data_IF_986527448109
#
_entry.id   IF_986527448109
#
_cell.length_a   1.000
_cell.length_b   1.000
_cell.length_c   1.000
_cell.angle_alpha   90.00
_cell.angle_beta   90.00
_cell.angle_gamma   90.00
#
_symmetry.space_group_name_H-M   'P 1'
#
loop_
_entity.id
_entity.type
_entity.pdbx_description
1 polymer ?
#
# COMPACT_ATOMS: atom_id res chain seq x y z
N UNK A 1 -2.26 -43.79 72.65
CA UNK A 1 -3.32 -43.21 72.63
C UNK A 1 -2.81 -41.61 72.18
N UNK A 2 -3.92 -40.81 71.45
CA UNK A 2 -3.48 -39.71 70.95
C UNK A 2 -2.75 -39.75 69.51
N UNK A 3 -3.85 -39.57 68.78
CA UNK A 3 -4.03 -39.42 67.24
C UNK A 3 -3.41 -37.54 66.90
N UNK A 4 -2.40 -37.16 66.18
CA UNK A 4 -2.92 -35.84 65.71
C UNK A 4 -2.69 -35.85 63.92
N UNK A 5 -3.89 -35.56 63.83
CA UNK A 5 -3.89 -35.47 62.05
C UNK A 5 -3.39 -34.08 61.54
N UNK A 6 -2.39 -33.62 61.03
CA UNK A 6 -2.62 -32.14 60.29
C UNK A 6 -3.26 -32.47 58.60
N UNK A 7 -4.04 -31.42 58.46
CA UNK A 7 -4.46 -31.49 56.65
C UNK A 7 -3.87 -30.49 56.37
N UNK A 8 -3.02 -30.75 55.21
CA UNK A 8 -2.99 -29.80 54.46
C UNK A 8 -4.09 -29.46 53.48
N UNK A 9 -4.07 -27.91 53.52
CA UNK A 9 -5.57 -27.61 52.67
C UNK A 9 -4.55 -27.30 51.66
N UNK A 10 -4.47 -27.35 50.25
CA UNK A 10 -4.36 -26.95 48.80
C UNK A 10 -5.20 -26.52 48.25
N UNK A 11 -4.47 -24.98 48.32
CA UNK A 11 -6.01 -23.33 47.77
C UNK A 11 -5.14 -23.85 46.17
N UNK A 12 -6.55 -24.20 45.58
CA UNK A 12 -6.37 -23.65 43.87
C UNK A 12 -6.97 -22.15 43.44
N UNK A 13 -5.64 -21.46 43.45
CA UNK A 13 -6.00 -20.28 42.99
C UNK A 13 -6.16 -20.32 41.41
N UNK A 14 -7.33 -20.34 40.62
CA UNK A 14 -8.36 -20.44 39.96
C UNK A 14 -8.31 -18.83 39.42
N UNK A 15 -6.83 -18.54 38.38
CA UNK A 15 -6.48 -17.30 37.75
C UNK A 15 -7.81 -17.66 36.50
N UNK A 16 -8.74 -17.24 36.81
CA UNK A 16 -9.59 -16.67 35.69
C UNK A 16 -8.99 -15.69 34.83
N UNK A 17 -7.97 -15.88 33.85
CA UNK A 17 -8.10 -14.81 32.71
C UNK A 17 -8.85 -14.33 32.31
N UNK A 18 -9.02 -12.81 32.34
CA UNK A 18 -10.47 -12.60 32.42
C UNK A 18 -9.64 -11.72 30.47
N UNK A 19 -10.84 -12.65 29.76
CA UNK A 19 -10.59 -12.27 28.14
C UNK A 19 -11.04 -10.98 27.74
N UNK A 20 -10.14 -10.35 27.83
CA UNK A 20 -10.42 -8.88 27.23
C UNK A 20 -10.54 -9.01 25.59
N UNK A 21 -11.94 -8.83 25.42
CA UNK A 21 -12.38 -9.02 24.01
C UNK A 21 -11.18 -7.59 23.42
N UNK A 22 -10.28 -8.05 22.51
CA UNK A 22 -9.77 -7.55 21.48
C UNK A 22 -10.55 -6.86 20.82
N UNK A 23 -10.97 -5.93 20.99
CA UNK A 23 -12.38 -5.01 20.10
C UNK A 23 -11.01 -4.51 19.29
N UNK A 24 -11.32 -4.83 17.87
CA UNK A 24 -10.23 -4.24 16.83
C UNK A 24 -10.24 -2.92 16.69
N UNK A 25 -9.55 -2.17 16.76
CA UNK A 25 -9.21 -0.62 16.88
C UNK A 25 -9.12 -0.22 15.59
N UNK A 26 -10.45 0.81 15.27
CA UNK A 26 -10.91 1.24 14.17
C UNK A 26 -9.16 1.51 12.98
N UNK A 27 -9.11 1.37 12.01
CA UNK A 27 -7.85 1.40 11.12
C UNK A 27 -7.45 3.48 11.60
N UNK A 28 -6.63 3.41 12.09
CA UNK A 28 -5.83 4.99 11.81
C UNK A 28 -5.73 5.79 10.84
N UNK A 29 -5.47 4.99 9.40
CA UNK A 29 -5.57 5.31 8.02
C UNK A 29 -6.65 4.94 7.34
N UNK A 30 -7.59 5.47 6.33
CA UNK A 30 -7.91 5.09 5.10
C UNK A 30 -7.65 5.36 3.71
N UNK A 31 -7.33 4.65 3.04
CA UNK A 31 -6.51 4.69 2.02
C UNK A 31 -7.43 6.02 1.25
N UNK A 32 -8.94 6.27 1.46
CA UNK A 32 -9.86 7.16 0.79
C UNK A 32 -9.84 8.44 1.29
N UNK A 33 -9.12 8.66 2.88
CA UNK A 33 -9.36 9.82 3.47
C UNK A 33 -7.87 10.60 3.18
N UNK A 34 -6.96 9.60 2.56
CA UNK A 34 -5.30 10.53 2.41
C UNK A 34 -5.07 11.15 1.25
N UNK A 35 -4.91 12.78 1.02
CA UNK A 35 -4.17 13.39 0.01
C UNK A 35 -3.02 13.31 -0.40
N UNK A 36 -2.76 13.66 -1.78
CA UNK A 36 -1.84 13.22 -2.69
C UNK A 36 -1.53 14.15 -3.73
N UNK A 37 -0.91 15.28 -3.42
CA UNK A 37 -0.72 16.10 -4.46
C UNK A 37 -2.18 17.02 -5.05
N UNK A 38 -3.24 17.12 -3.61
CA UNK A 38 -4.43 17.77 -3.98
C UNK A 38 -5.08 16.98 -4.36
N UNK A 39 -4.76 15.38 -4.57
CA UNK A 39 -6.08 14.72 -5.04
C UNK A 39 -6.24 13.95 -3.78
N UNK A 40 -6.93 12.94 -3.91
CA UNK A 40 -7.76 11.62 -3.28
C UNK A 40 -8.17 10.71 -3.95
N UNK A 41 -8.38 9.47 -3.60
CA UNK A 41 -8.83 8.31 -4.29
C UNK A 41 -10.42 8.43 -4.48
N UNK A 42 -11.03 8.38 -5.62
CA UNK A 42 -12.53 8.57 -6.16
C UNK A 42 -12.40 10.43 -6.81
N UNK A 43 -11.73 11.41 -6.79
CA UNK A 43 -11.72 11.96 -7.58
C UNK A 43 -10.79 11.91 -9.04
N UNK A 44 -11.70 12.60 -10.29
CA UNK A 44 -11.94 12.60 -11.40
C UNK A 44 -10.24 12.79 -11.72
N UNK A 45 -9.63 11.63 -12.46
CA UNK A 45 -8.09 12.21 -13.50
C UNK A 45 -8.55 13.16 -13.94
N UNK A 46 -9.25 13.65 -15.21
CA UNK A 46 -8.88 14.30 -15.94
C UNK A 46 -8.92 15.75 -15.30
N UNK A 47 -8.87 16.18 -14.12
CA UNK A 47 -8.71 16.77 -13.03
C UNK A 47 -7.26 17.35 -12.79
N UNK A 48 -6.23 15.64 -12.69
CA UNK A 48 -4.97 15.58 -12.37
C UNK A 48 -4.65 16.13 -13.71
N UNK A 49 -4.93 15.63 -14.70
CA UNK A 49 -4.47 15.59 -16.02
C UNK A 49 -4.22 16.70 -16.69
N UNK A 50 -4.62 17.89 -16.03
CA UNK A 50 -4.81 19.29 -16.37
C UNK A 50 -3.61 20.22 -15.98
N UNK A 51 -2.57 19.58 -15.12
CA UNK A 51 -1.39 19.92 -14.32
C UNK A 51 -0.54 19.15 -14.35
N UNK A 52 0.99 20.02 -14.72
CA UNK A 52 1.90 19.16 -14.32
C UNK A 52 2.06 18.56 -12.94
N UNK A 53 3.41 17.29 -13.08
CA UNK A 53 4.09 17.05 -14.01
C UNK A 53 2.76 15.77 -14.38
N UNK A 54 1.22 15.79 -14.22
CA UNK A 54 0.37 14.17 -13.98
C UNK A 54 0.08 14.54 -16.23
N UNK A 55 -0.51 15.74 -16.50
CA UNK A 55 -0.10 16.04 -17.82
C UNK A 55 0.00 14.87 -19.00
N UNK A 56 1.58 14.51 -18.90
CA UNK A 56 2.13 13.33 -19.56
C UNK A 56 2.53 11.75 -18.86
N UNK A 57 1.28 11.10 -18.91
CA UNK A 57 1.74 9.87 -18.42
C UNK A 57 2.76 9.09 -20.25
N UNK A 58 3.06 8.34 -19.47
CA UNK A 58 4.29 7.19 -20.06
C UNK A 58 3.35 6.26 -20.62
N UNK A 59 2.63 6.09 -20.10
CA UNK A 59 1.22 4.92 -20.85
C UNK A 59 0.07 4.98 -20.05
N UNK A 60 -0.64 4.25 -20.71
CA UNK A 60 -2.10 4.02 -20.43
C UNK A 60 -3.19 2.69 -21.25
N UNK A 61 -2.77 1.64 -20.40
CA UNK A 61 -3.61 0.39 -20.99
C UNK A 61 -4.91 0.06 -19.86
N UNK A 62 -5.76 -0.39 -20.69
CA UNK A 62 -6.48 -1.21 -20.07
C UNK A 62 -5.74 -2.60 -18.91
N UNK A 63 -6.05 -2.89 -18.15
CA UNK A 63 -5.86 -4.36 -17.10
C UNK A 63 -7.18 -4.06 -16.98
N UNK A 64 -7.20 -5.89 -16.14
CA UNK A 64 -7.96 -7.04 -15.88
C UNK A 64 -9.37 -7.53 -16.35
N UNK A 65 -8.96 -7.93 -17.85
CA UNK A 65 -9.93 -7.95 -18.72
C UNK A 65 -10.79 -6.83 -19.06
N UNK A 66 -9.94 -5.36 -18.89
CA UNK A 66 -10.91 -4.07 -18.59
C UNK A 66 -11.81 -3.75 -17.91
N UNK A 67 -11.55 -4.32 -16.93
CA UNK A 67 -12.20 -3.77 -15.60
C UNK A 67 -11.67 -1.95 -14.93
N UNK A 68 -9.92 -2.50 -15.35
CA UNK A 68 -8.92 -1.35 -14.78
C UNK A 68 -8.67 -0.75 -15.84
N UNK A 69 -8.09 0.72 -15.48
CA UNK A 69 -6.92 1.59 -16.18
C UNK A 69 -5.52 1.60 -15.19
N UNK A 70 -4.86 1.86 -16.30
CA UNK A 70 -3.66 2.30 -15.37
C UNK A 70 -2.72 3.32 -16.05
N UNK A 71 -3.27 4.67 -15.47
CA UNK A 71 -1.99 5.88 -15.86
C UNK A 71 -0.21 5.60 -15.03
N UNK A 72 0.29 5.82 -15.68
CA UNK A 72 1.97 5.32 -15.28
C UNK A 72 2.89 6.55 -15.58
N UNK A 73 3.70 6.96 -14.58
CA UNK A 73 4.97 8.05 -14.56
C UNK A 73 5.96 7.46 -14.36
N UNK A 74 7.02 7.20 -15.03
CA UNK A 74 8.54 7.18 -14.45
C UNK A 74 9.47 7.76 -13.65
N UNK A 75 9.65 7.03 -12.32
CA UNK A 75 11.20 8.15 -11.89
C UNK A 75 12.30 8.11 -12.95
N UNK A 76 12.61 7.32 -13.19
CA UNK A 76 13.55 6.82 -14.50
C UNK A 76 12.58 7.75 -16.23
N UNK A 77 13.73 8.14 -16.73
CA UNK A 77 13.29 8.48 -18.25
C UNK A 77 12.20 7.69 -19.01
N UNK A 78 11.33 7.77 -19.43
CA UNK A 78 10.15 7.02 -20.28
C UNK A 78 9.86 8.03 -21.06
N UNK A 79 9.40 8.11 -22.40
CA UNK A 79 9.26 8.79 -23.47
C UNK A 79 9.93 10.31 -23.27
N UNK A 80 11.29 10.46 -22.76
CA UNK A 80 12.43 10.96 -22.74
C UNK A 80 12.25 12.04 -21.44
N UNK A 81 11.20 11.63 -20.87
CA UNK A 81 10.63 12.55 -19.41
C UNK A 81 10.82 11.67 -18.04
N UNK A 82 10.70 12.23 -17.07
CA UNK A 82 10.63 11.81 -15.67
C UNK A 82 10.25 12.54 -14.90
N UNK A 83 9.83 11.44 -14.19
CA UNK A 83 8.62 12.25 -13.03
C UNK A 83 9.48 12.54 -11.81
N UNK A 84 8.76 14.20 -10.94
CA UNK A 84 9.57 14.85 -10.51
C UNK A 84 10.14 13.41 -9.46
N UNK A 85 11.54 14.65 -8.21
CA UNK A 85 12.15 13.81 -7.25
C UNK A 85 12.21 12.36 -7.84
N UNK A 86 12.63 11.56 -9.00
CA UNK A 86 12.86 10.54 -9.26
C UNK A 86 11.35 9.11 -8.85
N UNK A 87 10.24 9.71 -8.80
CA UNK A 87 9.04 9.14 -8.07
C UNK A 87 8.25 8.49 -9.46
N UNK A 88 8.27 6.51 -9.03
CA UNK A 88 7.54 6.20 -10.07
C UNK A 88 5.86 6.38 -9.46
N UNK A 89 5.05 6.70 -10.50
CA UNK A 89 3.52 7.01 -9.97
C UNK A 89 2.85 6.11 -11.01
N UNK A 90 2.10 5.22 -10.12
CA UNK A 90 0.68 4.65 -10.95
C UNK A 90 -0.74 5.05 -10.31
N UNK A 91 -1.45 5.32 -11.32
CA UNK A 91 -3.23 5.53 -11.17
C UNK A 91 -3.96 4.39 -11.56
N UNK A 92 -4.55 3.38 -11.22
CA UNK A 92 -5.58 2.84 -11.40
C UNK A 92 -6.69 3.20 -11.72
N UNK A 93 -7.88 3.91 -12.83
CA UNK A 93 -8.71 4.18 -12.92
C UNK A 93 -10.02 3.23 -13.13
N UNK A 94 -10.86 3.37 -12.45
CA UNK A 94 -12.10 2.30 -13.08
C UNK A 94 -12.66 2.23 -14.77
N UNK A 95 -12.28 1.03 -15.34
CA UNK A 95 -12.54 1.21 -16.66
C UNK A 95 -13.74 1.66 -17.08
N UNK A 96 -13.74 2.41 -18.18
CA UNK A 96 -14.37 3.06 -19.31
C UNK A 96 -13.66 2.96 -20.67
N UNK A 97 -14.82 2.42 -21.93
CA UNK A 97 -14.52 2.13 -23.29
C UNK A 97 -14.64 3.63 -23.63
N UNK A 98 -16.05 4.46 -23.44
CA UNK A 98 -16.14 5.67 -23.99
C UNK A 98 -15.47 7.13 -23.33
N UNK A 99 -15.26 6.85 -22.25
CA UNK A 99 -14.17 8.04 -21.37
C UNK A 99 -13.00 8.13 -21.02
N UNK A 100 -11.58 7.80 -21.87
CA UNK A 100 -11.30 7.61 -21.43
C UNK A 100 -10.04 7.96 -20.92
N UNK A 101 -10.39 9.21 -20.13
CA UNK A 101 -9.44 10.20 -19.15
C UNK A 101 -10.37 10.51 -18.14
N UNK A 102 -11.99 10.72 -17.99
CA UNK A 102 -12.73 11.26 -16.89
C UNK A 102 -13.45 9.96 -16.26
N UNK A 103 -12.08 9.39 -15.59
CA UNK A 103 -12.41 8.04 -14.76
C UNK A 103 -11.88 8.50 -13.12
N UNK A 104 -13.01 7.90 -12.48
CA UNK A 104 -12.62 8.20 -11.23
C UNK A 104 -10.78 7.56 -10.96
N UNK A 105 -9.91 7.65 -9.88
CA UNK A 105 -8.76 7.51 -9.05
C UNK A 105 -9.23 5.97 -8.32
N UNK A 106 -9.30 4.72 -8.72
CA UNK A 106 -9.64 4.01 -7.87
C UNK A 106 -8.50 3.52 -7.24
N UNK A 107 -7.39 3.22 -7.35
CA UNK A 107 -6.14 3.21 -6.44
C UNK A 107 -4.62 3.81 -7.04
N UNK A 108 -3.80 4.16 -6.31
CA UNK A 108 -2.94 4.74 -6.33
C UNK A 108 -1.66 4.25 -5.70
N UNK A 109 -0.41 4.03 -6.77
CA UNK A 109 0.79 3.36 -5.74
C UNK A 109 1.54 4.78 -6.26
N UNK A 110 2.91 4.72 -5.32
CA UNK A 110 3.94 5.50 -5.55
C UNK A 110 5.35 4.71 -5.68
N UNK A 111 6.15 4.56 -5.94
CA UNK A 111 7.42 4.16 -5.76
C UNK A 111 8.79 4.87 -5.93
N UNK A 112 9.61 4.34 -4.93
CA UNK A 112 10.96 5.79 -4.69
C UNK A 112 10.70 7.29 -4.70
N UNK A 113 12.21 7.92 -4.50
CA UNK A 113 11.56 9.11 -4.92
C UNK A 113 10.82 9.85 -3.87
N UNK A 114 11.12 11.31 -4.05
CA UNK A 114 10.63 12.26 -2.41
C UNK A 114 9.61 13.15 -3.02
N UNK A 115 8.60 12.59 -4.11
CA UNK A 115 7.81 13.62 -4.79
C UNK A 115 6.85 14.06 -3.62
N UNK A 116 6.34 12.71 -3.11
CA UNK A 116 4.99 13.44 -2.25
C UNK A 116 5.70 13.55 -0.57
N UNK A 117 6.60 13.33 -0.19
CA UNK A 117 7.38 13.65 0.84
C UNK A 117 6.68 15.19 2.01
N UNK A 118 6.12 16.18 1.47
CA UNK A 118 5.62 17.15 1.18
C UNK A 118 4.29 17.62 0.69
N UNK A 119 3.90 16.62 -0.11
CA UNK A 119 2.84 16.39 -0.71
C UNK A 119 1.57 15.42 -0.05
N UNK A 120 2.09 14.91 0.68
CA UNK A 120 0.50 13.71 1.14
C UNK A 120 0.75 14.48 2.68
N UNK A 121 -0.53 13.98 3.37
CA UNK A 121 -0.52 13.61 4.51
C UNK A 121 -0.50 12.18 5.25
N UNK A 122 0.32 11.63 4.42
CA UNK A 122 0.74 10.38 5.22
C UNK A 122 1.55 10.10 5.66
N UNK A 123 2.47 9.44 6.54
CA UNK A 123 3.34 9.55 7.71
C UNK A 123 4.71 8.92 7.15
N UNK A 124 4.38 7.68 6.05
CA UNK A 124 5.37 7.33 5.87
C UNK A 124 6.36 7.42 4.54
N UNK A 125 7.54 6.99 4.37
CA UNK A 125 8.03 7.58 3.31
C UNK A 125 8.63 6.40 2.67
N UNK A 126 9.13 6.39 1.38
CA UNK A 126 10.04 5.27 0.73
C UNK A 126 11.41 5.69 1.28
N UNK A 127 12.04 4.47 1.30
CA UNK A 127 13.65 4.56 2.00
C UNK A 127 13.01 4.37 3.52
N UNK A 128 12.12 4.54 4.61
CA UNK A 128 12.02 4.43 5.78
C UNK A 128 12.09 3.27 6.13
N UNK A 129 12.70 2.68 6.87
CA UNK A 129 12.92 1.13 7.69
C UNK A 129 10.81 0.57 7.72
N UNK A 130 11.32 -0.61 7.52
CA UNK A 130 9.86 -1.23 7.38
C UNK A 130 9.32 -1.04 9.40
N UNK A 131 10.28 -1.22 9.91
CA UNK A 131 9.89 -1.25 11.44
C UNK A 131 9.19 0.20 12.09
N UNK A 132 9.65 1.51 11.49
CA UNK A 132 8.57 2.52 11.69
C UNK A 132 7.24 2.37 11.30
N UNK A 133 6.63 1.32 10.05
CA UNK A 133 5.32 1.36 9.88
C UNK A 133 4.70 0.85 11.21
N UNK A 134 5.58 0.29 11.71
CA UNK A 134 4.59 -0.69 12.96
C UNK A 134 4.35 0.45 14.80
N UNK A 135 4.56 2.08 14.19
CA UNK A 135 3.87 2.97 14.97
C UNK A 135 2.67 3.61 14.75
N UNK A 136 2.36 3.13 13.10
CA UNK A 136 1.37 3.59 12.69
C UNK A 136 -0.05 2.43 12.28
N UNK A 137 0.48 1.18 12.24
CA UNK A 137 -0.12 -0.15 11.80
C UNK A 137 0.17 -1.30 13.06
N UNK A 138 -0.72 -1.74 13.02
CA UNK A 138 -0.08 -3.16 13.68
C UNK A 138 0.21 -4.45 13.00
N UNK A 139 1.35 -4.68 13.54
CA UNK A 139 2.73 -6.01 13.32
C UNK A 139 1.49 -7.30 12.44
N UNK A 140 0.72 -7.57 13.31
CA UNK A 140 -0.31 -8.67 13.13
C UNK A 140 -1.46 -7.81 12.11
N UNK A 141 -1.29 -7.34 11.06
CA UNK A 141 -1.79 -7.03 10.27
C UNK A 141 -2.37 -8.54 9.16
N UNK A 142 -2.58 -8.29 7.63
CA UNK A 142 -2.84 -9.52 6.77
C UNK A 142 -1.58 -9.78 6.50
N UNK A 143 -1.83 -11.13 6.80
CA UNK A 143 -0.78 -11.92 6.39
C UNK A 143 0.51 -11.37 4.69
N UNK A 144 1.76 -10.86 4.96
CA UNK A 144 2.57 -10.47 3.90
C UNK A 144 2.93 -11.46 2.98
N UNK A 145 2.59 -11.07 1.56
CA UNK A 145 2.70 -11.57 0.39
C UNK A 145 4.10 -10.90 -0.46
N UNK A 146 4.88 -12.29 -1.81
CA UNK A 146 5.78 -11.75 -2.13
C UNK A 146 4.85 -11.55 -3.74
N UNK A 147 5.27 -10.27 -4.56
CA UNK A 147 5.45 -10.52 -5.72
C UNK A 147 6.96 -10.51 -6.59
N UNK A 148 6.52 -11.08 -7.80
CA UNK A 148 8.33 -11.04 -8.51
C UNK A 148 8.05 -11.04 -9.92
N UNK A 149 9.14 -10.95 -10.32
CA UNK A 149 9.48 -10.48 -11.63
C UNK A 149 11.31 -10.73 -12.46
N UNK A 150 11.37 -11.43 -13.18
CA UNK A 150 12.68 -11.42 -13.35
C UNK A 150 14.00 -11.59 -12.75
N UNK A 151 13.88 -12.21 -11.63
CA UNK A 151 14.64 -12.39 -10.55
C UNK A 151 14.87 -11.41 -9.67
N UNK A 152 13.58 -10.41 -10.13
CA UNK A 152 13.49 -9.35 -8.45
C UNK A 152 12.08 -9.93 -7.59
N UNK A 153 12.27 -9.76 -6.13
CA UNK A 153 10.98 -10.25 -5.74
C UNK A 153 10.69 -8.48 -4.41
N UNK A 154 9.89 -8.19 -4.47
CA UNK A 154 9.22 -7.61 -3.29
C UNK A 154 8.88 -8.22 -2.78
N UNK A 155 7.92 -7.38 -1.30
CA UNK A 155 7.12 -8.03 -0.22
C UNK A 155 6.05 -7.17 -0.10
N UNK A 156 5.03 -7.77 0.10
CA UNK A 156 4.00 -6.49 0.38
C UNK A 156 2.98 -6.88 1.45
N UNK A 157 3.06 -5.97 1.99
CA UNK A 157 2.37 -5.59 3.54
C UNK A 157 1.09 -5.09 3.88
N UNK A 158 0.58 -6.15 3.39
CA UNK A 158 -1.59 -5.26 3.32
C UNK A 158 -1.56 -5.00 5.00
N UNK A 159 -2.01 -3.82 4.68
CA UNK A 159 -2.38 -3.03 6.32
C UNK A 159 -4.45 -2.44 6.08
N UNK A 160 -4.32 -2.57 7.51
CA UNK A 160 -6.10 -2.02 7.80
C UNK A 160 -6.22 -0.84 6.72
N UNK A 161 -7.85 -0.67 6.05
CA UNK A 161 -8.09 0.98 5.49
C UNK A 161 -7.09 0.95 4.18
N UNK A 162 -7.05 -0.09 3.15
CA UNK A 162 -6.91 -0.67 1.67
C UNK A 162 -5.40 0.21 1.63
N UNK A 163 -4.08 0.07 2.47
CA UNK A 163 -3.00 0.36 2.77
C UNK A 163 -2.06 -0.63 2.42
N UNK A 164 -1.45 -0.73 1.33
CA UNK A 164 -0.04 -1.64 0.89
C UNK A 164 1.33 -0.93 0.84
N UNK A 165 2.15 -1.80 2.15
CA UNK A 165 3.47 -1.06 1.88
C UNK A 165 4.11 -2.11 1.10
N UNK A 166 5.39 -1.57 0.48
CA UNK A 166 5.77 -2.25 -0.34
C UNK A 166 7.03 -2.39 0.02
N UNK A 167 7.96 -3.48 0.05
CA UNK A 167 9.11 -3.63 0.84
C UNK A 167 10.15 -4.14 -0.34
N UNK A 168 11.86 -3.92 -0.06
CA UNK A 168 12.79 -4.57 -0.73
C UNK A 168 13.98 -4.85 0.64
N UNK A 169 13.69 -6.23 1.46
CA UNK A 169 14.21 -6.79 2.80
C UNK A 169 13.79 -5.90 3.60
N UNK A 170 14.51 -5.10 4.53
CA UNK A 170 13.45 -4.56 5.46
C UNK A 170 13.44 -2.92 5.51
N UNK A 171 13.56 -2.36 3.84
CA UNK A 171 13.63 -1.03 3.44
C UNK A 171 12.00 -0.95 2.76
N UNK A 172 11.35 0.12 2.99
CA UNK A 172 10.06 0.53 2.32
C UNK A 172 10.58 0.92 1.05
N UNK A 173 10.26 0.41 -0.52
CA UNK A 173 10.55 1.27 -1.55
C UNK A 173 9.18 1.92 -1.87
N UNK A 174 8.16 1.76 -1.57
CA UNK A 174 6.74 2.46 -1.98
C UNK A 174 5.47 1.66 -1.42
N UNK A 175 4.50 2.39 -1.66
CA UNK A 175 3.11 2.24 -1.42
C UNK A 175 2.25 2.02 -2.28
N UNK A 176 0.87 1.40 -1.73
CA UNK A 176 0.29 1.69 -2.52
C UNK A 176 -1.52 1.60 -1.67
N UNK A 177 -2.26 2.57 -2.30
CA UNK A 177 -3.48 2.71 -1.43
C UNK A 177 -4.93 2.43 -2.48
N UNK A 178 -5.58 2.05 -1.77
CA UNK A 178 -7.11 2.13 -2.99
C UNK A 178 -7.10 0.02 -2.88
N UNK A 179 -8.35 -0.21 -3.10
CA UNK A 179 -8.54 -1.94 -3.53
C UNK A 179 -7.59 -2.57 -4.33
N UNK A 180 -6.91 -3.54 -3.86
CA UNK A 180 -6.23 -4.01 -4.83
C UNK A 180 -6.52 -6.10 -4.55
N UNK A 181 -6.15 -6.53 -5.37
CA UNK A 181 -6.78 -7.94 -5.36
C UNK A 181 -5.80 -8.82 -4.57
N UNK A 182 -6.26 -9.65 -3.59
CA UNK A 182 -5.61 -10.60 -3.12
C UNK A 182 -4.65 -11.51 -3.69
N UNK A 183 -4.68 -12.11 -5.11
CA UNK A 183 -3.81 -12.82 -5.96
C UNK A 183 -2.77 -11.89 -6.45
N UNK A 184 -1.45 -12.77 -5.29
CA UNK A 184 -0.05 -11.69 -6.34
C UNK A 184 0.34 -11.40 -7.80
N UNK A 185 -0.24 -12.77 -8.29
CA UNK A 185 -0.30 -12.92 -10.18
C UNK A 185 -0.99 -12.08 -10.59
N UNK A 186 -1.85 -11.33 -10.45
CA UNK A 186 -2.92 -10.67 -10.21
C UNK A 186 -2.04 -9.63 -11.52
N UNK A 187 -2.95 -8.65 -12.94
CA UNK A 187 -2.19 -7.48 -14.08
C UNK A 187 -1.73 -6.38 -13.48
N UNK A 188 -2.66 -5.94 -11.74
CA UNK A 188 -2.23 -5.20 -11.06
C UNK A 188 -0.88 -4.82 -10.77
N UNK A 189 -0.68 -5.96 -9.67
CA UNK A 189 0.85 -6.47 -9.50
C UNK A 189 1.42 -6.73 -9.96
N UNK A 190 1.56 -7.57 -11.41
CA UNK A 190 2.51 -7.57 -12.59
C UNK A 190 2.71 -6.43 -12.94
N UNK A 191 2.01 -5.17 -13.34
CA UNK A 191 1.63 -3.75 -13.45
C UNK A 191 3.23 -3.05 -12.70
N UNK A 192 2.53 -3.19 -11.24
CA UNK A 192 3.60 -2.33 -10.35
C UNK A 192 4.94 -3.27 -10.36
N UNK A 193 5.28 -4.53 -10.65
CA UNK A 193 6.68 -4.97 -10.70
C UNK A 193 7.24 -4.57 -12.05
N UNK A 194 6.41 -4.39 -13.20
CA UNK A 194 6.90 -3.88 -14.11
C UNK A 194 7.44 -2.33 -14.40
N UNK A 195 6.87 -1.67 -13.31
CA UNK A 195 7.24 0.11 -13.41
C UNK A 195 8.52 0.02 -12.53
N UNK A 196 8.19 -0.95 -10.71
CA UNK A 196 9.84 -1.15 -10.20
C UNK A 196 10.93 -1.43 -11.41
N UNK A 197 10.83 -2.37 -11.78
CA UNK A 197 11.89 -2.88 -12.42
C UNK A 197 12.51 -2.07 -13.46
N UNK A 198 11.63 -1.28 -14.45
CA UNK A 198 11.63 -0.34 -15.65
C UNK A 198 11.79 0.71 -15.35
N UNK A 199 11.37 1.22 -14.77
CA UNK A 199 10.96 3.35 -14.45
C UNK A 199 11.61 3.64 -12.82
N UNK A 200 12.10 2.54 -12.05
CA UNK A 200 12.28 3.06 -10.81
C UNK A 200 13.48 2.92 -10.74
N UNK A 201 13.93 4.35 -9.85
CA UNK A 201 15.60 4.00 -9.48
C UNK A 201 16.12 2.96 -8.13
N UNK A 202 17.23 2.46 -8.17
CA UNK A 202 17.08 1.31 -7.19
C UNK A 202 17.89 1.92 -6.42
#
# INVERSE_FOLDING_TARGET
>A
MLRTTCISLAIACALTVGGRDLAASRPKFKARTLRFDGFKLGDRYTALLRRAPYDQPCDNDPIDKRSRRFMVYGGLSCRGRSFPGQTTVMLYLAFSSQNRYDQPIVAFAYLHGHYFDKKTNFPLKPGDPLSKAWRYFSPRGQHPFTIARKGLTLTVHPQPGQIYIVTRGTRIVGFVFGPMPSNPTNEQWRGLMQMYQRYTPK
#
